data_IF_080863171273
#
_entry.id   IF_080863171273
#
_cell.length_a   1.000
_cell.length_b   1.000
_cell.length_c   1.000
_cell.angle_alpha   90.00
_cell.angle_beta   90.00
_cell.angle_gamma   90.00
#
_symmetry.space_group_name_H-M   'P 1'
#
loop_
_entity.id
_entity.type
_entity.pdbx_description
1 polymer ?
#
# COMPACT_ATOMS: atom_id res chain seq x y z
N UNK A 1 -7.22 -18.05 -4.08
CA UNK A 1 -7.22 -18.61 -5.53
C UNK A 1 -5.57 -18.66 -5.57
N UNK A 2 -4.92 -17.72 -5.18
CA UNK A 2 -3.12 -17.88 -5.17
C UNK A 2 -2.44 -19.36 -4.79
N UNK A 3 -2.68 -19.70 -3.56
CA UNK A 3 -2.36 -20.84 -2.56
C UNK A 3 -2.95 -22.51 -3.57
N UNK A 4 -3.80 -22.45 -4.57
CA UNK A 4 -4.23 -23.22 -5.40
C UNK A 4 -3.35 -23.33 -6.36
N UNK A 5 -2.93 -21.95 -7.12
CA UNK A 5 -2.31 -21.69 -8.31
C UNK A 5 -0.83 -22.10 -7.85
N UNK A 6 -0.32 -21.87 -6.82
CA UNK A 6 1.13 -22.50 -5.89
C UNK A 6 0.97 -23.68 -6.12
N UNK A 7 -0.15 -24.84 -5.92
CA UNK A 7 -0.08 -26.34 -5.24
C UNK A 7 -0.09 -26.96 -7.34
N UNK A 8 -0.48 -26.09 -7.94
CA UNK A 8 -0.79 -26.75 -9.58
C UNK A 8 0.49 -26.74 -10.11
N UNK A 9 1.24 -24.96 -9.81
CA UNK A 9 2.54 -25.01 -10.67
C UNK A 9 3.42 -25.32 -9.74
N UNK A 10 3.32 -25.95 -8.58
CA UNK A 10 4.36 -26.40 -7.53
C UNK A 10 5.44 -25.41 -7.35
N UNK A 11 5.35 -24.18 -7.62
CA UNK A 11 6.05 -22.97 -7.38
C UNK A 11 5.53 -22.54 -5.77
N UNK A 12 7.01 -21.97 -4.79
CA UNK A 12 6.27 -21.59 -3.70
C UNK A 12 5.51 -20.30 -3.60
N UNK A 13 4.42 -20.26 -2.68
CA UNK A 13 3.30 -19.03 -2.57
C UNK A 13 4.11 -17.70 -2.34
N UNK A 14 4.75 -17.77 -1.69
CA UNK A 14 6.18 -16.63 -1.62
C UNK A 14 6.65 -16.22 -2.83
N UNK A 15 6.72 -16.79 -3.39
CA UNK A 15 7.31 -16.83 -5.07
C UNK A 15 6.62 -16.12 -5.50
N UNK A 16 5.39 -16.59 -5.65
CA UNK A 16 4.07 -15.81 -6.45
C UNK A 16 3.39 -14.30 -5.89
N UNK A 17 3.80 -14.34 -4.49
CA UNK A 17 3.55 -13.18 -3.65
C UNK A 17 4.07 -11.93 -4.30
N UNK A 18 5.55 -12.54 -4.96
CA UNK A 18 6.79 -11.57 -4.93
C UNK A 18 6.15 -10.69 -6.58
N UNK A 19 6.02 -11.51 -7.05
CA UNK A 19 5.43 -11.56 -8.64
C UNK A 19 4.28 -10.50 -8.39
N UNK A 20 3.22 -10.89 -7.92
CA UNK A 20 1.56 -10.15 -7.84
C UNK A 20 2.00 -8.57 -7.39
N UNK A 21 3.17 -8.32 -6.03
CA UNK A 21 2.40 -7.39 -5.59
C UNK A 21 2.85 -6.34 -6.24
N UNK A 22 3.75 -6.48 -7.70
CA UNK A 22 4.33 -5.11 -8.34
C UNK A 22 2.68 -4.69 -9.00
N UNK A 23 1.91 -5.87 -9.58
CA UNK A 23 0.60 -5.24 -10.12
C UNK A 23 -0.59 -4.99 -9.19
N UNK A 24 -0.03 -5.30 -7.99
CA UNK A 24 -1.39 -4.93 -6.89
C UNK A 24 -0.69 -3.49 -6.28
N UNK A 25 0.64 -3.43 -6.68
CA UNK A 25 0.93 -1.62 -6.02
C UNK A 25 0.33 -0.88 -7.21
N UNK A 26 0.33 -1.05 -8.94
CA UNK A 26 -0.28 -0.07 -9.63
C UNK A 26 -1.92 -0.31 -9.26
N UNK A 27 -2.70 -1.66 -9.37
CA UNK A 27 -3.77 -1.44 -8.75
C UNK A 27 -4.33 -0.33 -7.49
N UNK A 28 -3.87 -0.26 -6.59
CA UNK A 28 -4.16 0.49 -5.41
C UNK A 28 -3.98 1.84 -5.96
N UNK A 29 -2.53 2.43 -7.15
CA UNK A 29 -2.87 3.83 -7.48
C UNK A 29 -4.09 4.27 -8.32
N UNK A 30 -4.50 2.99 -9.11
CA UNK A 30 -5.96 3.27 -10.03
C UNK A 30 -7.22 3.11 -8.78
N UNK A 31 -6.98 2.52 -7.75
CA UNK A 31 -8.03 2.62 -6.43
C UNK A 31 -8.17 3.97 -6.16
N UNK A 32 -7.40 4.81 -5.65
CA UNK A 32 -7.13 5.62 -5.28
C UNK A 32 -7.10 6.78 -6.11
N UNK A 33 -6.87 7.19 -7.07
CA UNK A 33 -7.95 7.83 -8.18
C UNK A 33 -9.30 7.44 -8.49
N UNK A 34 -9.71 6.15 -8.40
CA UNK A 34 -11.37 5.77 -8.38
C UNK A 34 -11.52 6.97 -7.64
N UNK A 35 -11.29 6.54 -6.30
CA UNK A 35 -12.02 7.28 -5.10
C UNK A 35 -11.85 8.48 -5.14
N UNK A 36 -10.88 9.19 -5.76
CA UNK A 36 -10.70 10.72 -5.75
C UNK A 36 -11.58 11.37 -6.82
N UNK A 37 -11.97 10.40 -7.93
CA UNK A 37 -13.66 10.54 -8.86
C UNK A 37 -14.63 10.57 -8.09
N UNK A 38 -14.86 9.85 -7.06
CA UNK A 38 -15.94 9.40 -6.18
C UNK A 38 -16.43 10.20 -5.24
N UNK A 39 -14.76 11.64 -5.22
CA UNK A 39 -14.94 12.16 -3.80
C UNK A 39 -14.75 11.29 -2.16
N UNK A 40 -14.43 10.48 -2.28
CA UNK A 40 -14.39 9.49 -1.31
C UNK A 40 -13.12 9.33 -0.50
N UNK A 41 -13.17 9.19 0.87
CA UNK A 41 -11.74 8.96 1.64
C UNK A 41 -10.90 10.13 1.62
N UNK A 42 -11.18 11.28 1.69
CA UNK A 42 -10.86 12.50 1.59
C UNK A 42 -10.01 12.59 3.14
N UNK A 43 -9.01 13.72 3.33
CA UNK A 43 -8.79 14.32 4.18
C UNK A 43 -9.79 15.59 5.32
N UNK A 44 -8.82 15.64 6.24
CA UNK A 44 -9.60 17.17 6.96
C UNK A 44 -9.34 17.97 6.21
N UNK A 45 -9.85 19.13 6.85
CA UNK A 45 -9.91 20.66 6.01
C UNK A 45 -8.94 20.99 6.36
N UNK A 46 -8.57 21.63 5.08
CA UNK A 46 -6.93 22.67 5.01
C UNK A 46 -6.65 23.54 4.30
N UNK A 47 -6.39 24.86 5.13
CA UNK A 47 -5.77 26.14 4.18
C UNK A 47 -4.91 25.96 3.29
N UNK A 48 -4.50 24.92 2.75
CA UNK A 48 -2.72 24.80 2.32
C UNK A 48 -3.37 25.15 0.61
N UNK A 49 -2.67 25.38 -0.11
CA UNK A 49 -2.93 25.52 -1.76
C UNK A 49 -3.26 24.96 -3.01
N UNK A 50 -3.04 23.76 -2.25
CA UNK A 50 -3.22 22.64 -2.96
C UNK A 50 -4.66 22.21 -2.10
N UNK A 51 -5.43 22.46 -1.20
CA UNK A 51 -6.76 22.11 -0.91
C UNK A 51 -7.83 21.89 -1.74
N UNK A 52 -8.46 20.85 -1.79
CA UNK A 52 -9.36 19.96 -2.97
C UNK A 52 -10.83 20.18 -2.22
N UNK A 53 -11.68 20.67 -3.28
CA UNK A 53 -12.83 21.36 -2.98
C UNK A 53 -13.81 19.78 -3.81
N UNK A 54 -14.72 19.02 -2.43
CA UNK A 54 -15.37 17.66 -3.25
C UNK A 54 -16.50 18.10 -3.21
N UNK A 55 -16.81 18.57 -4.30
CA UNK A 55 -18.51 19.20 -4.62
C UNK A 55 -19.22 18.12 -4.51
N UNK A 56 -19.11 16.76 -5.08
CA UNK A 56 -19.94 15.98 -4.95
C UNK A 56 -20.33 15.17 -3.71
N UNK A 57 -19.30 15.42 -2.93
CA UNK A 57 -19.66 15.00 -1.59
C UNK A 57 -20.57 16.40 -0.94
N UNK A 58 -20.70 17.32 -1.51
CA UNK A 58 -21.16 18.84 -1.22
C UNK A 58 -20.13 19.42 0.05
N UNK A 59 -18.83 19.33 0.10
CA UNK A 59 -18.07 19.83 0.63
C UNK A 59 -18.01 21.51 0.00
N UNK A 60 -17.61 22.14 0.93
CA UNK A 60 -17.66 23.78 0.05
C UNK A 60 -16.03 24.31 1.07
N UNK A 61 -15.82 23.19 2.19
CA UNK A 61 -14.38 23.67 2.42
C UNK A 61 -13.15 22.91 2.18
N UNK A 62 -12.30 23.53 1.38
CA UNK A 62 -10.77 22.55 1.03
C UNK A 62 -10.51 21.71 1.65
N UNK A 63 -10.81 20.33 1.39
CA UNK A 63 -9.92 19.30 2.47
C UNK A 63 -8.43 18.90 2.04
N UNK A 64 -7.88 18.25 2.11
CA UNK A 64 -6.27 17.42 2.34
C UNK A 64 -6.90 15.90 1.37
N UNK A 65 -6.50 16.38 -0.45
CA UNK A 65 -6.54 15.23 -1.25
C UNK A 65 -5.65 13.79 -1.16
N UNK A 66 -5.63 13.34 0.18
CA UNK A 66 -5.35 12.18 0.61
C UNK A 66 -5.41 10.97 0.08
N UNK A 67 -6.39 11.30 -1.23
CA UNK A 67 -6.00 9.99 -2.20
C UNK A 67 -5.24 10.30 -3.20
N UNK A 68 -4.66 11.51 -3.47
CA UNK A 68 -3.85 11.73 -4.21
C UNK A 68 -2.10 11.58 -3.81
N UNK A 69 -2.10 11.87 -2.15
CA UNK A 69 -1.01 11.81 -1.40
C UNK A 69 -0.92 10.03 -1.37
N UNK A 70 -1.64 9.55 -1.15
CA UNK A 70 -1.40 7.81 -1.50
C UNK A 70 -1.68 7.50 -2.74
N UNK A 71 -2.16 7.67 -4.10
CA UNK A 71 -1.88 7.36 -5.11
C UNK A 71 -0.36 7.47 -6.09
N UNK A 72 0.39 8.81 -5.41
CA UNK A 72 1.27 9.53 -5.84
C UNK A 72 2.84 8.25 -4.99
N UNK A 73 2.07 7.88 -3.43
CA UNK A 73 2.93 7.28 -2.52
C UNK A 73 3.08 5.56 -3.32
N UNK A 74 2.17 5.37 -3.79
CA UNK A 74 1.61 4.09 -4.36
C UNK A 74 2.39 3.76 -5.83
N UNK A 75 2.36 4.85 -6.60
CA UNK A 75 3.03 4.81 -7.58
C UNK A 75 4.61 4.61 -7.30
N UNK A 76 5.26 5.77 -6.41
CA UNK A 76 6.91 5.51 -5.82
C UNK A 76 6.73 4.33 -5.32
N UNK A 77 6.11 3.04 -4.58
CA UNK A 77 6.54 2.04 -4.35
C UNK A 77 6.13 0.81 -5.27
N UNK A 78 5.65 1.02 -6.88
CA UNK A 78 5.24 0.62 -7.75
C UNK A 78 6.75 0.64 -8.39
N UNK A 79 6.95 1.94 -8.72
CA UNK A 79 8.19 1.73 -9.34
C UNK A 79 9.52 1.28 -9.39
N UNK A 80 9.43 1.52 -7.21
CA UNK A 80 11.12 0.82 -6.82
C UNK A 80 10.59 -0.62 -6.37
N UNK A 81 9.30 -1.03 -6.85
CA UNK A 81 9.02 -3.04 -6.79
C UNK A 81 10.04 -3.70 -8.32
N UNK A 82 9.21 -2.51 -9.07
CA UNK A 82 9.84 -2.56 -10.60
C UNK A 82 10.81 -2.82 -10.86
N UNK A 83 11.85 -1.88 -10.20
CA UNK A 83 13.23 -1.47 -10.31
C UNK A 83 14.13 -2.50 -9.93
N UNK A 84 13.50 -2.91 -8.43
CA UNK A 84 14.19 -4.19 -7.53
C UNK A 84 13.96 -5.34 -8.33
N UNK A 85 13.10 -5.65 -8.92
CA UNK A 85 12.44 -6.68 -10.05
C UNK A 85 13.37 -6.62 -11.15
N UNK A 86 13.52 -5.77 -11.81
CA UNK A 86 14.19 -5.70 -12.94
C UNK A 86 15.85 -5.62 -12.60
N UNK A 87 16.38 -5.09 -11.46
CA UNK A 87 17.67 -5.03 -11.51
C UNK A 87 17.96 -6.80 -10.71
N UNK A 88 17.15 -7.12 -10.28
CA UNK A 88 17.44 -8.71 -9.83
C UNK A 88 16.67 -9.39 -11.17
N UNK A 89 17.21 -9.06 -12.34
CA UNK A 89 17.03 -10.07 -13.63
C UNK A 89 15.68 -10.97 -13.41
N UNK A 90 14.90 -10.23 -12.90
CA UNK A 90 13.30 -10.89 -12.31
C UNK A 90 12.89 -11.89 -11.60
N UNK A 91 14.82 -12.05 -10.67
CA UNK A 91 14.78 -13.17 -9.59
C UNK A 91 14.61 -12.91 -8.23
N UNK A 92 14.37 -11.95 -7.89
CA UNK A 92 14.73 -11.27 -6.86
C UNK A 92 14.40 -12.19 -5.36
N UNK A 93 15.16 -12.19 -4.46
CA UNK A 93 15.23 -13.06 -3.20
C UNK A 93 14.00 -13.44 -2.79
N UNK A 94 13.22 -14.98 -2.67
CA UNK A 94 12.01 -14.99 -2.31
C UNK A 94 11.19 -14.60 -1.09
N UNK A 95 10.28 -13.33 -0.76
CA UNK A 95 9.91 -12.70 0.11
C UNK A 95 10.27 -11.14 -0.10
N UNK A 96 11.66 -10.59 -1.06
CA UNK A 96 11.82 -9.47 -0.79
C UNK A 96 10.64 -8.72 -1.23
N UNK A 97 10.18 -8.67 -2.46
CA UNK A 97 9.65 -7.81 -3.16
C UNK A 97 7.67 -7.90 -2.10
N UNK A 98 7.63 -8.78 -1.58
CA UNK A 98 6.20 -8.85 -1.07
C UNK A 98 6.89 -8.27 0.28
N UNK A 99 7.92 -8.51 1.04
CA UNK A 99 8.18 -7.34 2.21
C UNK A 99 8.26 -6.16 2.01
N UNK A 100 8.94 -5.52 1.08
CA UNK A 100 8.93 -4.23 0.52
C UNK A 100 7.33 -3.79 -0.15
N UNK A 101 6.51 -4.37 -0.51
CA UNK A 101 5.44 -3.88 -0.65
C UNK A 101 4.48 -3.65 0.73
N UNK A 102 4.61 -4.36 1.64
CA UNK A 102 3.88 -4.88 2.35
C UNK A 102 4.13 -3.29 3.74
N UNK A 103 5.60 -2.87 3.81
CA UNK A 103 6.13 -1.91 4.63
C UNK A 103 6.02 -0.83 4.23
N UNK A 104 5.72 -0.91 2.49
CA UNK A 104 5.67 0.80 1.85
C UNK A 104 4.24 1.35 1.51
N UNK A 105 3.46 0.27 1.29
CA UNK A 105 2.02 0.39 1.27
C UNK A 105 1.12 0.52 2.34
N UNK A 106 1.76 -0.41 4.07
CA UNK A 106 1.16 0.26 5.30
C UNK A 106 1.57 1.44 5.71
N UNK A 107 3.23 1.57 6.18
CA UNK A 107 3.82 3.02 6.44
C UNK A 107 3.10 4.06 5.87
N UNK A 108 2.62 3.68 4.46
CA UNK A 108 2.43 5.18 3.75
C UNK A 108 1.38 5.17 4.68
N UNK A 109 0.45 4.28 4.46
CA UNK A 109 -1.62 4.40 4.95
C UNK A 109 -1.52 4.91 6.45
N UNK A 110 -0.17 4.27 7.26
CA UNK A 110 -0.18 4.73 8.75
C UNK A 110 -0.17 6.45 8.92
N UNK A 111 0.57 6.84 7.75
CA UNK A 111 0.97 8.49 8.22
C UNK A 111 -0.16 8.75 7.45
N UNK A 112 -0.86 8.78 6.49
CA UNK A 112 -1.41 9.46 5.94
C UNK A 112 -3.58 9.33 6.24
N UNK A 113 -3.25 8.31 7.53
CA UNK A 113 -4.62 8.17 8.30
C UNK A 113 -4.25 9.22 9.01
N UNK A 114 -3.41 9.73 9.34
CA UNK A 114 -3.24 10.98 10.54
C UNK A 114 -4.26 12.64 9.79
N UNK A 115 -4.57 12.03 8.52
CA UNK A 115 -4.99 13.55 8.08
C UNK A 115 -6.37 12.99 7.34
N UNK A 116 -6.79 11.99 7.80
CA UNK A 116 -7.82 12.02 6.67
C UNK A 116 -9.01 12.08 8.06
N UNK A 117 -10.54 12.10 7.76
CA UNK A 117 -11.35 12.26 8.17
C UNK A 117 -11.89 10.79 8.69
N UNK A 118 -12.45 11.07 9.87
CA UNK A 118 -12.96 9.20 10.34
C UNK A 118 -14.30 8.90 9.32
N UNK A 119 -14.08 7.59 8.99
CA UNK A 119 -14.88 7.72 7.82
C UNK A 119 -16.60 7.02 8.74
N UNK A 120 -16.02 6.60 10.05
CA UNK A 120 -16.89 5.48 10.76
C UNK A 120 -17.10 5.98 12.22
N UNK A 121 -18.36 6.22 13.00
CA UNK A 121 -18.46 7.14 14.12
C UNK A 121 -17.67 6.47 15.49
N UNK A 122 -17.29 5.36 15.34
CA UNK A 122 -17.01 4.39 16.59
C UNK A 122 -15.14 4.59 16.23
N UNK A 123 -14.71 5.35 15.18
CA UNK A 123 -13.19 5.55 15.13
C UNK A 123 -13.15 7.01 15.99
N UNK A 124 -13.81 8.24 16.15
CA UNK A 124 -14.30 9.12 16.99
C UNK A 124 -13.83 8.69 18.00
N UNK A 125 -12.30 9.31 18.66
CA UNK A 125 -12.00 9.08 20.27
C UNK A 125 -11.09 8.24 20.28
N UNK A 126 -10.55 6.99 19.21
CA UNK A 126 -9.59 5.96 19.25
C UNK A 126 -8.34 7.08 19.09
N UNK A 127 -6.89 6.73 19.48
CA UNK A 127 -5.69 7.39 19.72
C UNK A 127 -5.19 6.34 18.80
N UNK A 128 -5.46 5.61 17.66
CA UNK A 128 -5.22 5.17 16.33
C UNK A 128 -6.24 5.06 15.94
N UNK A 129 -6.89 5.23 14.95
CA UNK A 129 -8.14 4.43 13.90
C UNK A 129 -7.64 2.83 13.58
N UNK A 130 -8.58 2.68 12.93
CA UNK A 130 -8.64 1.23 12.12
C UNK A 130 -8.19 0.89 11.34
N UNK A 131 -7.95 1.87 10.33
CA UNK A 131 -6.53 1.86 9.16
C UNK A 131 -5.16 1.73 9.56
N UNK A 132 -4.62 2.25 10.99
CA UNK A 132 -3.45 2.45 11.54
C UNK A 132 -3.50 1.31 12.91
N UNK A 133 -4.33 0.13 13.11
CA UNK A 133 -3.79 -0.39 14.30
C UNK A 133 -3.98 -1.60 12.70
N UNK A 134 -4.46 -1.92 11.83
CA UNK A 134 -3.83 -2.91 10.45
C UNK A 134 -2.72 -2.68 10.14
N UNK A 135 -2.74 -1.60 9.82
CA UNK A 135 -0.92 -1.33 9.68
C UNK A 135 0.10 -1.90 9.71
N UNK A 136 0.40 -1.75 11.17
CA UNK A 136 1.23 -2.21 12.21
C UNK A 136 1.58 -3.78 11.93
N UNK A 137 0.81 -4.68 11.89
CA UNK A 137 1.18 -6.23 11.83
C UNK A 137 1.66 -6.29 10.11
N UNK A 138 1.24 -5.75 9.55
CA UNK A 138 1.55 -5.54 7.73
C UNK A 138 2.82 -5.07 7.97
N UNK A 139 3.23 -4.05 8.65
CA UNK A 139 5.07 -3.25 8.20
C UNK A 139 5.64 -4.54 9.06
N UNK A 140 5.58 -5.11 10.35
CA UNK A 140 6.00 -6.20 11.17
C UNK A 140 6.24 -7.41 10.16
N UNK A 141 5.04 -7.98 9.45
CA UNK A 141 5.38 -8.79 8.29
C UNK A 141 6.36 -8.50 7.49
N UNK A 142 6.30 -7.40 6.80
CA UNK A 142 7.14 -6.89 5.86
C UNK A 142 8.69 -6.50 5.79
N UNK A 143 8.84 -6.58 7.17
CA UNK A 143 10.29 -6.38 8.26
C UNK A 143 10.52 -7.92 8.03
N UNK A 144 9.32 -8.90 8.59
CA UNK A 144 10.32 -10.29 8.94
C UNK A 144 10.57 -10.72 7.49
N UNK A 145 9.79 -10.68 6.42
CA UNK A 145 10.32 -11.29 5.16
C UNK A 145 11.06 -10.76 4.31
N UNK A 146 11.71 -9.52 4.66
CA UNK A 146 12.88 -8.85 3.79
C UNK A 146 13.95 -9.43 4.70
N UNK A 147 13.86 -9.72 6.23
CA UNK A 147 15.43 -9.80 7.09
C UNK A 147 14.89 -11.86 6.64
N UNK A 148 14.04 -12.39 6.35
CA UNK A 148 14.04 -14.02 5.54
C UNK A 148 14.62 -14.00 4.33
N UNK A 149 14.45 -12.95 3.66
CA UNK A 149 15.22 -13.07 2.12
C UNK A 149 16.60 -12.68 2.02
N UNK A 150 16.66 -11.86 3.18
CA UNK A 150 18.24 -11.47 3.14
C UNK A 150 19.52 -12.81 3.81
N UNK A 151 18.58 -12.83 4.62
CA UNK A 151 19.54 -14.29 5.30
C UNK A 151 19.39 -15.55 4.86
N UNK A 152 18.38 -15.88 3.95
CA UNK A 152 18.64 -16.63 3.47
C UNK A 152 19.37 -17.03 2.38
N UNK A 153 20.08 -18.01 2.56
CA UNK A 153 21.26 -18.88 1.22
C UNK A 153 20.61 -18.76 0.30
N UNK A 154 21.25 -18.41 -0.96
CA UNK A 154 20.64 -18.19 -2.07
C UNK A 154 20.56 -19.83 -2.42
N UNK A 155 19.12 -20.08 -2.83
CA UNK A 155 18.43 -20.91 -3.53
C UNK A 155 19.57 -21.18 -4.90
N UNK A 156 20.43 -22.57 -4.84
CA UNK A 156 20.96 -22.87 -6.36
C UNK A 156 19.51 -22.88 -7.50
N UNK A 157 19.85 -22.13 -8.19
CA UNK A 157 18.60 -22.31 -9.52
C UNK A 157 18.60 -23.43 -9.87
#
# INVERSE_FOLDING_TARGET
ALYLFSRKTKRPLIYILDRIVITVALAAVLIRLGNLMNSEIYGIETSLPWGFIFERNREIAPKHPTQIYEALSYLVGFIVLLRVYIKTDAKPKPGLLFGLFLIFIFATRFFIEFIKEPQVGFEIGMTLNMGQWLSIPFVIAGIYFIYRALVAKPQKA
#
